data_IF_663127864888
#
_entry.id   IF_663127864888
#
_cell.length_a   1.000
_cell.length_b   1.000
_cell.length_c   1.000
_cell.angle_alpha   90.00
_cell.angle_beta   90.00
_cell.angle_gamma   90.00
#
_symmetry.space_group_name_H-M   'P 1'
#
loop_
_entity.id
_entity.type
_entity.pdbx_description
1 polymer ?
#
# COMPACT_ATOMS: atom_id res chain seq x y z
N UNK A 1 -2.62 10.76 15.27
CA UNK A 1 -2.71 10.12 16.00
C UNK A 1 -2.90 9.99 17.36
N UNK A 2 -1.85 11.09 18.08
CA UNK A 2 -1.59 11.07 19.37
C UNK A 2 -0.70 10.30 19.95
N UNK A 3 -0.18 9.17 19.22
CA UNK A 3 0.85 8.16 19.90
C UNK A 3 2.40 8.68 19.22
N UNK A 4 2.43 9.85 19.48
CA UNK A 4 3.90 9.93 18.88
C UNK A 4 5.50 9.10 19.42
N UNK A 5 6.01 8.58 18.63
CA UNK A 5 7.07 8.27 19.03
C UNK A 5 8.03 9.08 19.96
N UNK A 6 8.80 8.39 21.10
CA UNK A 6 9.33 9.45 21.58
C UNK A 6 10.90 9.10 21.08
N UNK A 7 12.16 10.19 21.87
CA UNK A 7 13.32 9.79 21.45
C UNK A 7 14.15 8.41 22.00
N UNK A 8 13.55 7.60 22.69
CA UNK A 8 14.25 7.05 22.89
C UNK A 8 14.03 5.61 22.04
N UNK A 9 12.65 5.32 21.73
CA UNK A 9 11.80 4.46 20.86
C UNK A 9 12.15 4.89 19.99
N UNK A 10 13.00 6.10 19.38
CA UNK A 10 13.23 5.90 17.65
C UNK A 10 15.00 5.85 17.78
N UNK A 11 15.73 6.24 18.72
CA UNK A 11 16.79 5.79 19.40
C UNK A 11 17.31 3.60 19.36
N UNK A 12 16.20 3.63 20.00
CA UNK A 12 15.84 2.10 20.18
C UNK A 12 15.13 1.32 18.56
N UNK A 13 15.23 2.07 17.91
CA UNK A 13 14.81 1.31 16.42
C UNK A 13 13.41 0.71 16.27
N UNK A 14 12.36 1.64 17.35
CA UNK A 14 11.05 1.40 17.29
C UNK A 14 10.24 1.26 16.05
N UNK A 15 10.73 2.39 15.58
CA UNK A 15 10.24 2.95 13.71
C UNK A 15 10.14 1.79 13.38
N UNK A 16 11.50 1.32 13.19
CA UNK A 16 11.81 0.65 11.89
C UNK A 16 11.82 -0.76 12.13
N UNK A 17 11.01 -1.49 13.33
CA UNK A 17 10.34 -2.45 13.64
C UNK A 17 8.92 -2.16 13.69
N UNK A 18 8.12 -1.41 13.74
CA UNK A 18 6.69 -1.15 13.12
C UNK A 18 6.14 -1.34 11.78
N UNK A 19 8.01 -0.71 11.01
CA UNK A 19 7.41 -0.82 9.06
C UNK A 19 7.71 -1.79 8.92
N UNK A 20 8.86 -2.33 9.60
CA UNK A 20 8.95 -3.97 9.31
C UNK A 20 7.95 -4.57 9.52
N UNK A 21 7.10 -4.65 10.83
CA UNK A 21 6.01 -5.47 11.34
C UNK A 21 4.72 -5.30 10.31
N UNK A 22 4.50 -4.02 9.85
CA UNK A 22 3.78 -3.67 9.17
C UNK A 22 3.91 -3.68 7.32
N UNK A 23 4.78 -4.13 6.95
CA UNK A 23 5.69 -3.92 5.95
C UNK A 23 4.74 -5.57 5.03
N UNK A 24 4.49 -5.01 3.66
CA UNK A 24 4.31 -5.73 2.70
C UNK A 24 4.74 -7.41 2.50
N UNK A 25 6.28 -7.56 3.09
CA UNK A 25 6.37 -8.63 2.88
C UNK A 25 6.56 -9.35 4.02
N UNK A 26 7.04 -8.89 5.21
CA UNK A 26 6.52 -8.99 6.59
C UNK A 26 4.53 -9.87 6.42
N UNK A 27 3.67 -9.05 6.47
CA UNK A 27 1.87 -9.35 6.34
C UNK A 27 2.12 -10.51 5.35
N UNK A 28 1.89 -10.23 4.00
CA UNK A 28 1.81 -11.60 2.87
C UNK A 28 2.66 -12.71 3.40
N UNK A 29 3.81 -12.88 4.31
CA UNK A 29 4.31 -14.10 4.64
C UNK A 29 3.84 -15.01 5.81
N UNK A 30 3.29 -13.88 6.62
CA UNK A 30 2.35 -14.54 7.55
C UNK A 30 1.34 -15.75 7.50
N UNK A 31 1.56 -16.71 7.91
CA UNK A 31 1.01 -18.10 7.99
C UNK A 31 -0.71 -17.74 7.69
N UNK A 32 -1.02 -17.08 8.60
CA UNK A 32 -2.69 -16.55 8.42
C UNK A 32 -2.93 -16.07 6.90
N UNK A 33 -1.98 -15.52 6.57
CA UNK A 33 -2.46 -14.40 4.84
C UNK A 33 -1.83 -15.71 3.75
N UNK A 34 -1.88 -16.98 3.99
CA UNK A 34 -1.45 -17.75 3.19
C UNK A 34 -2.90 -18.42 2.59
N UNK A 35 -2.94 -19.16 1.28
CA UNK A 35 -3.74 -20.00 1.17
C UNK A 35 -5.33 -19.18 0.87
N UNK A 36 -5.94 -20.29 0.77
CA UNK A 36 -7.74 -19.57 1.22
C UNK A 36 -7.95 -19.62 2.35
N UNK A 37 -7.54 -19.15 3.72
CA UNK A 37 -7.65 -18.98 4.62
C UNK A 37 -8.76 -17.25 4.57
N UNK A 38 -10.16 -17.43 5.67
CA UNK A 38 -10.59 -16.56 5.76
C UNK A 38 -10.49 -15.77 6.68
N UNK A 39 -11.49 -14.55 6.77
CA UNK A 39 -11.36 -13.96 8.11
C UNK A 39 -11.85 -14.96 9.40
N UNK A 40 -11.86 -14.37 10.33
CA UNK A 40 -12.82 -15.41 11.77
C UNK A 40 -13.80 -14.17 12.12
N UNK A 41 -13.53 -13.25 12.23
CA UNK A 41 -14.03 -12.09 13.12
C UNK A 41 -15.85 -12.30 12.07
N UNK A 42 -15.76 -11.89 10.69
CA UNK A 42 -16.79 -12.23 9.84
C UNK A 42 -16.42 -12.44 8.59
N UNK A 43 -17.61 -13.28 7.86
CA UNK A 43 -17.58 -13.48 6.47
C UNK A 43 -17.22 -12.48 5.60
N UNK A 44 -16.19 -13.12 4.71
CA UNK A 44 -15.38 -12.05 3.60
C UNK A 44 -15.51 -13.00 2.55
N UNK A 45 -15.80 -12.22 1.10
CA UNK A 45 -15.61 -12.65 0.08
C UNK A 45 -14.63 -13.08 -0.94
N UNK A 46 -13.23 -12.45 0.27
CA UNK A 46 -12.12 -12.99 0.01
C UNK A 46 -11.23 -13.28 1.19
N UNK A 47 -10.55 -14.55 0.67
CA UNK A 47 -9.14 -15.09 1.33
C UNK A 47 -7.96 -13.66 1.87
N UNK A 48 -7.51 -14.10 2.90
CA UNK A 48 -6.97 -13.22 3.43
C UNK A 48 -5.33 -13.08 2.26
N UNK A 49 -4.90 -14.15 1.44
CA UNK A 49 -4.13 -13.98 0.62
C UNK A 49 -4.55 -13.27 -0.27
N UNK A 50 -5.60 -13.03 -0.86
CA UNK A 50 -6.06 -11.82 -2.05
C UNK A 50 -5.91 -10.47 -1.78
N UNK A 51 -5.54 -9.61 -0.76
CA UNK A 51 -4.99 -8.57 0.27
C UNK A 51 -3.71 -8.65 -0.30
N UNK A 52 -3.07 -9.32 -0.42
CA UNK A 52 -1.35 -9.22 -0.68
C UNK A 52 -0.77 -9.76 -1.98
N UNK A 53 -0.52 -9.27 -3.01
CA UNK A 53 -0.90 -9.23 -4.58
C UNK A 53 0.38 -9.31 -4.84
N UNK A 54 1.16 -8.36 -5.03
CA UNK A 54 2.25 -7.71 -5.55
C UNK A 54 3.26 -7.26 -4.89
N UNK A 55 2.42 -5.91 -4.54
CA UNK A 55 3.16 -4.59 -3.01
C UNK A 55 4.18 -3.83 -4.18
N UNK A 56 3.80 -3.75 -5.95
CA UNK A 56 4.77 -3.17 -6.48
C UNK A 56 4.91 -1.68 -6.90
N UNK A 57 5.02 -0.64 -7.27
CA UNK A 57 4.80 0.21 -8.20
C UNK A 57 5.08 -0.06 -9.38
N UNK A 58 4.13 0.50 -10.41
CA UNK A 58 4.63 0.45 -11.99
C UNK A 58 4.01 -0.57 -12.40
N UNK A 59 3.56 -1.93 -11.64
CA UNK A 59 2.60 -3.03 -12.39
C UNK A 59 1.57 -2.57 -13.25
N UNK A 60 0.94 -1.68 -13.42
CA UNK A 60 -0.27 -1.02 -14.27
C UNK A 60 0.20 -1.48 -15.63
N UNK A 61 1.38 -1.37 -16.16
CA UNK A 61 2.40 -1.65 -17.36
C UNK A 61 2.14 -3.20 -17.86
N UNK A 62 1.74 -3.68 -17.14
CA UNK A 62 1.54 -5.03 -17.66
C UNK A 62 0.07 -5.48 -18.21
N UNK A 63 -0.55 -4.70 -17.69
CA UNK A 63 -2.19 -4.83 -18.18
C UNK A 63 -3.24 -3.76 -18.75
N UNK A 64 -1.96 -2.54 -19.05
CA UNK A 64 -2.64 -1.36 -19.42
C UNK A 64 -2.13 -0.99 -21.07
N UNK A 65 -2.31 -0.47 -21.87
CA UNK A 65 -2.15 -0.25 -23.05
C UNK A 65 -1.39 1.37 -22.82
N UNK A 66 -0.32 1.84 -23.52
CA UNK A 66 0.02 3.14 -23.61
C UNK A 66 -1.09 4.11 -23.70
N UNK A 67 -1.70 4.14 -24.72
CA UNK A 67 -2.91 4.65 -24.85
C UNK A 67 -4.22 5.01 -23.53
N UNK A 68 -4.20 3.76 -22.70
CA UNK A 68 -4.93 3.42 -21.65
C UNK A 68 -4.88 4.22 -20.03
N UNK A 69 -3.06 4.03 -20.31
CA UNK A 69 -2.09 4.74 -19.37
C UNK A 69 -2.37 6.36 -19.68
N UNK A 70 -2.00 6.73 -21.23
CA UNK A 70 -1.86 8.33 -21.36
C UNK A 70 -3.50 8.90 -21.10
N UNK A 71 -4.48 8.27 -21.13
CA UNK A 71 -5.85 8.67 -20.88
C UNK A 71 -6.43 8.69 -19.43
N UNK A 72 -5.66 8.07 -18.49
CA UNK A 72 -5.98 7.88 -16.72
C UNK A 72 -5.15 9.32 -16.56
N UNK A 73 -3.82 9.56 -16.86
CA UNK A 73 -2.84 10.51 -16.80
C UNK A 73 -3.59 11.76 -17.15
N UNK A 74 -3.94 12.40 -18.31
CA UNK A 74 -4.91 13.47 -18.84
C UNK A 74 -5.91 13.94 -17.72
N UNK A 75 -6.79 12.93 -17.42
CA UNK A 75 -7.90 13.04 -16.10
C UNK A 75 -7.37 13.05 -15.24
N UNK A 76 -6.44 12.74 -14.71
CA UNK A 76 -5.74 12.98 -13.46
C UNK A 76 -5.03 14.30 -13.16
N UNK A 77 -4.49 15.16 -14.36
CA UNK A 77 -4.09 16.57 -14.80
C UNK A 77 -5.45 17.07 -14.51
N UNK A 78 -6.40 17.12 -15.66
CA UNK A 78 -7.45 17.66 -15.69
C UNK A 78 -7.63 17.79 -14.28
N UNK A 79 -7.84 17.34 -13.50
CA UNK A 79 -9.11 17.01 -12.30
C UNK A 79 -8.01 17.43 -11.20
N UNK A 80 -7.01 17.54 -10.88
CA UNK A 80 -6.21 17.82 -9.68
C UNK A 80 -5.21 18.97 -10.18
N UNK A 81 -5.15 19.13 -11.29
CA UNK A 81 -4.50 20.95 -11.77
C UNK A 81 -4.58 21.85 -10.83
N UNK A 82 -3.37 22.11 -10.05
CA UNK A 82 -3.83 23.67 -8.89
C UNK A 82 -4.08 23.06 -7.85
N UNK A 83 -4.52 21.74 -7.22
CA UNK A 83 -5.09 21.40 -6.23
C UNK A 83 -3.58 20.94 -4.90
N UNK A 84 -2.75 21.18 -5.93
CA UNK A 84 -1.92 20.58 -4.74
C UNK A 84 -0.92 19.40 -4.97
N UNK A 85 -1.88 18.65 -5.58
CA UNK A 85 -1.92 17.01 -5.53
C UNK A 85 -0.64 16.59 -6.98
N UNK A 86 -0.45 17.35 -7.75
CA UNK A 86 0.05 16.41 -8.44
C UNK A 86 1.64 17.45 -8.42
N UNK A 87 1.97 18.72 -7.36
CA UNK A 87 3.21 19.42 -7.23
C UNK A 87 3.89 18.38 -6.07
N UNK A 88 4.88 17.02 -6.51
CA UNK A 88 5.63 16.58 -5.61
C UNK A 88 7.07 17.35 -5.83
N UNK A 89 7.14 18.10 -4.63
CA UNK A 89 8.80 18.39 -3.89
C UNK A 89 8.36 20.15 -4.38
N UNK A 90 8.11 20.98 -4.09
CA UNK A 90 8.79 22.09 -3.75
C UNK A 90 9.13 22.04 -1.94
#
# INVERSE_FOLDING_TARGET
MGYGFTDEEAKNGVVEKVVNLCSFETLKNLEVNKGDKEREDHPSPFTKSAYFRKGKTGDWVNYLTPDMAARIDGIMEEKFKGTGLLEYGK
#
